data_IF_196279336210
#
_entry.id   IF_196279336210
#
_cell.length_a   1.000
_cell.length_b   1.000
_cell.length_c   1.000
_cell.angle_alpha   90.00
_cell.angle_beta   90.00
_cell.angle_gamma   90.00
#
_symmetry.space_group_name_H-M   'P 1'
#
loop_
_entity.id
_entity.type
_entity.pdbx_description
1 polymer ?
#
# COMPACT_ATOMS: atom_id res chain seq x y z
N UNK A 1 18.36 -13.96 22.56
CA UNK A 1 16.84 -14.08 22.25
C UNK A 1 16.43 -13.45 21.10
N UNK A 2 15.61 -14.54 20.29
CA UNK A 2 15.53 -14.02 18.78
C UNK A 2 13.88 -12.86 19.41
N UNK A 3 14.17 -11.63 19.29
CA UNK A 3 13.12 -10.92 19.36
C UNK A 3 11.86 -11.31 17.90
N UNK A 4 10.89 -11.76 18.63
CA UNK A 4 9.87 -11.68 17.69
C UNK A 4 9.19 -11.00 17.26
N UNK A 5 9.72 -9.83 15.59
CA UNK A 5 9.34 -8.86 15.55
C UNK A 5 8.58 -9.16 14.56
N UNK A 6 7.69 -7.79 13.55
CA UNK A 6 6.83 -8.09 13.00
C UNK A 6 7.06 -6.28 12.23
N UNK A 7 6.90 -6.51 10.53
CA UNK A 7 6.74 -5.07 10.47
C UNK A 7 5.14 -5.07 9.54
N UNK A 8 4.68 -4.12 10.59
CA UNK A 8 2.89 -2.77 10.31
C UNK A 8 3.38 -2.21 9.02
N UNK A 9 3.12 -2.65 7.74
CA UNK A 9 3.17 -1.48 6.16
C UNK A 9 1.79 -1.40 5.84
N UNK A 10 2.42 0.16 5.66
CA UNK A 10 0.44 0.43 5.37
C UNK A 10 0.30 2.07 4.86
N UNK A 11 -0.77 2.58 3.74
CA UNK A 11 -0.68 4.07 3.98
C UNK A 11 -1.22 4.67 5.12
N UNK A 12 -0.27 5.67 5.28
CA UNK A 12 -0.80 6.63 6.27
C UNK A 12 -2.07 6.73 6.95
N UNK A 13 -3.06 7.13 5.82
CA UNK A 13 -4.53 7.36 5.91
C UNK A 13 -5.15 6.76 6.82
N UNK A 14 -4.59 4.82 6.52
CA UNK A 14 -4.92 3.93 7.88
C UNK A 14 -4.66 4.17 8.98
N UNK A 15 -3.60 4.78 9.43
CA UNK A 15 -3.06 4.60 10.65
C UNK A 15 -3.62 4.02 11.81
N UNK A 16 -5.12 4.54 12.15
CA UNK A 16 -5.86 3.97 12.96
C UNK A 16 -6.41 2.82 12.71
N UNK A 17 -7.00 2.18 11.29
CA UNK A 17 -7.22 1.27 11.40
C UNK A 17 -6.39 0.14 12.07
N UNK A 18 -4.94 0.18 11.67
CA UNK A 18 -3.60 -0.23 11.72
C UNK A 18 -3.42 -0.40 13.46
N UNK A 19 -3.64 0.86 14.15
CA UNK A 19 -3.11 0.84 15.50
C UNK A 19 -4.36 0.21 15.92
N UNK A 20 -5.67 -0.14 15.95
CA UNK A 20 -6.79 -0.72 16.04
C UNK A 20 -6.49 -2.68 16.34
N UNK A 21 -5.45 -2.98 14.83
CA UNK A 21 -5.28 -3.98 14.62
C UNK A 21 -4.11 -4.16 16.08
N UNK A 22 -3.48 -3.63 15.74
CA UNK A 22 -2.13 -3.96 17.04
C UNK A 22 -2.74 -3.53 18.44
N UNK A 23 -3.61 -3.28 18.96
CA UNK A 23 -3.81 -3.33 20.53
C UNK A 23 -4.92 -4.42 20.38
N UNK A 24 -5.99 -5.14 19.54
CA UNK A 24 -6.15 -6.47 19.42
C UNK A 24 -4.60 -7.56 19.46
N UNK A 25 -3.46 -7.23 18.68
CA UNK A 25 -2.48 -8.13 18.91
C UNK A 25 -1.77 -7.70 20.28
N UNK A 26 -2.09 -7.05 20.88
CA UNK A 26 -0.65 -6.51 22.46
C UNK A 26 -0.73 -7.55 23.01
N UNK A 27 -2.08 -8.63 23.37
CA UNK A 27 -1.39 -10.04 24.15
C UNK A 27 -0.27 -10.85 23.55
N UNK A 28 -0.03 -10.89 22.51
CA UNK A 28 0.99 -11.28 21.40
C UNK A 28 2.17 -11.24 21.86
N UNK A 29 3.38 -12.44 21.74
CA UNK A 29 4.21 -11.99 22.20
C UNK A 29 5.91 -11.21 21.29
N UNK A 30 4.97 -10.66 20.31
CA UNK A 30 5.66 -10.00 19.15
C UNK A 30 6.08 -8.55 19.77
N UNK A 31 6.80 -7.88 18.76
CA UNK A 31 7.27 -6.39 18.87
C UNK A 31 6.86 -5.98 17.41
N UNK A 32 5.83 -4.73 17.16
CA UNK A 32 5.12 -4.17 16.14
C UNK A 32 6.33 -2.96 15.95
N UNK A 33 7.28 -3.19 14.28
CA UNK A 33 7.74 -1.98 13.66
C UNK A 33 6.76 -1.37 12.44
N UNK A 34 6.65 0.04 12.95
CA UNK A 34 5.52 0.73 11.77
C UNK A 34 6.67 1.44 10.35
N UNK A 35 5.78 0.57 9.60
CA UNK A 35 6.35 1.53 8.05
C UNK A 35 5.48 2.04 7.32
N UNK A 36 5.02 3.49 7.48
CA UNK A 36 4.00 4.31 6.63
C UNK A 36 4.74 4.95 5.45
N UNK A 37 3.65 5.17 4.68
CA UNK A 37 4.18 6.01 3.36
C UNK A 37 3.29 7.39 3.67
N UNK A 38 3.87 7.97 3.75
CA UNK A 38 2.88 9.56 3.77
C UNK A 38 2.92 9.77 2.43
N UNK A 39 1.50 11.20 1.99
CA UNK A 39 1.83 11.65 0.68
C UNK A 39 2.88 12.48 0.52
N UNK A 40 3.81 12.81 1.04
CA UNK A 40 4.76 13.43 1.11
C UNK A 40 5.76 13.09 -0.68
N UNK A 41 6.46 13.78 -0.64
CA UNK A 41 7.43 13.65 -2.21
C UNK A 41 8.68 13.40 -1.95
N UNK A 42 9.06 13.15 -0.64
CA UNK A 42 10.03 12.11 -0.12
C UNK A 42 10.00 10.91 -1.20
N UNK A 43 11.71 11.13 -1.36
CA UNK A 43 11.74 9.85 -2.12
C UNK A 43 12.40 8.53 -1.06
N UNK A 44 11.35 8.53 0.02
CA UNK A 44 11.41 7.38 1.01
C UNK A 44 10.38 6.36 0.66
N UNK A 45 10.28 5.82 -0.14
CA UNK A 45 9.24 4.65 -0.90
C UNK A 45 9.09 3.65 0.40
N UNK A 46 8.11 3.22 0.66
CA UNK A 46 7.74 1.65 1.64
C UNK A 46 8.24 0.97 1.18
N UNK A 47 8.74 0.57 0.27
CA UNK A 47 8.82 -1.01 -0.49
C UNK A 47 10.48 -0.81 -0.37
N UNK A 48 11.46 0.70 -0.61
CA UNK A 48 12.62 0.08 -0.39
C UNK A 48 13.14 -0.41 1.25
N UNK A 49 12.20 0.36 2.23
CA UNK A 49 12.67 0.15 3.53
C UNK A 49 12.11 -1.12 3.73
N UNK A 50 10.91 -1.46 3.82
CA UNK A 50 10.91 -2.79 3.42
C UNK A 50 11.83 -4.19 3.12
N UNK A 51 12.29 -4.06 1.38
CA UNK A 51 12.85 -4.61 0.90
C UNK A 51 14.43 -5.34 1.41
N UNK A 52 14.85 -4.11 2.49
CA UNK A 52 15.96 -4.03 3.60
C UNK A 52 16.40 -4.69 4.69
N UNK A 53 14.54 -5.07 5.10
CA UNK A 53 14.29 -5.26 6.35
C UNK A 53 14.36 -6.97 6.17
N UNK A 54 14.18 -7.80 7.57
CA UNK A 54 14.16 -9.54 7.13
C UNK A 54 12.69 -9.61 8.24
N UNK A 55 12.08 -9.39 8.94
CA UNK A 55 10.86 -9.52 9.57
C UNK A 55 9.69 -9.91 8.76
N UNK A 56 9.06 -10.88 9.11
CA UNK A 56 7.65 -11.02 8.32
C UNK A 56 6.96 -9.49 8.65
N UNK A 57 6.36 -9.43 7.42
CA UNK A 57 5.46 -8.45 7.16
C UNK A 57 3.50 -8.13 7.26
N UNK A 58 2.83 -7.58 8.01
CA UNK A 58 1.53 -7.54 7.51
C UNK A 58 1.61 -6.45 6.65
N UNK A 59 1.56 -6.39 5.63
CA UNK A 59 1.14 -5.49 4.35
C UNK A 59 -0.55 -5.25 4.32
N UNK A 60 -0.95 -4.20 4.87
CA UNK A 60 -2.22 -3.20 4.81
C UNK A 60 -2.70 -2.90 3.64
N UNK A 61 -3.27 -3.39 3.08
CA UNK A 61 -3.48 -2.72 1.61
C UNK A 61 -5.18 -1.94 1.63
N UNK A 62 -5.61 -1.12 1.18
CA UNK A 62 -6.05 0.41 0.89
C UNK A 62 -6.77 0.64 -0.19
N UNK A 63 -7.90 1.49 -0.52
CA UNK A 63 -7.83 2.26 -2.02
C UNK A 63 -6.27 3.23 -1.73
N UNK A 64 -6.54 3.53 -0.45
CA UNK A 64 -5.59 4.66 -0.86
C UNK A 64 -4.00 3.86 -0.94
N UNK A 65 -3.67 2.92 -0.41
CA UNK A 65 -2.83 2.49 -0.75
C UNK A 65 -1.71 2.06 -2.00
N UNK A 66 -3.59 1.33 -3.18
CA UNK A 66 -3.48 0.99 -4.63
C UNK A 66 -3.51 2.55 -4.93
N UNK A 67 -3.85 3.54 -4.93
CA UNK A 67 -3.45 4.60 -5.09
C UNK A 67 -2.22 5.90 -4.78
N UNK A 68 -1.84 5.49 -3.91
CA UNK A 68 -0.52 5.82 -3.49
C UNK A 68 0.82 5.50 -4.36
N UNK A 69 1.63 6.60 -4.80
CA UNK A 69 2.65 6.22 -5.18
C UNK A 69 4.03 5.89 -5.05
N UNK A 70 4.11 6.49 -3.67
CA UNK A 70 5.24 5.89 -2.43
C UNK A 70 4.90 4.41 -2.02
N UNK A 71 3.50 4.09 -1.52
CA UNK A 71 3.36 2.82 -1.02
C UNK A 71 3.25 1.49 -2.32
N UNK A 72 3.00 2.03 -4.05
CA UNK A 72 2.72 1.27 -5.12
C UNK A 72 4.47 1.25 -5.60
N UNK A 73 5.29 2.21 -5.69
CA UNK A 73 6.14 2.30 -6.32
C UNK A 73 7.45 1.05 -5.71
N UNK A 74 8.10 0.00 -6.87
CA UNK A 74 8.56 -0.75 -6.80
C UNK A 74 7.20 -2.29 -5.78
N UNK A 75 6.11 -2.19 -5.75
CA UNK A 75 5.47 -2.86 -5.01
C UNK A 75 5.36 -4.18 -5.51
N UNK A 76 5.09 -4.38 -6.96
CA UNK A 76 5.57 -5.51 -7.62
C UNK A 76 6.61 -6.27 -7.44
N UNK A 77 7.74 -5.97 -7.21
CA UNK A 77 9.63 -6.22 -7.03
C UNK A 77 9.15 -6.86 -5.33
N UNK A 78 8.89 -5.93 -4.59
CA UNK A 78 8.54 -6.09 -2.89
C UNK A 78 7.52 -7.95 -2.82
N UNK A 79 6.40 -7.89 -3.61
CA UNK A 79 5.17 -8.81 -3.47
C UNK A 79 6.53 -10.34 -4.27
N UNK A 80 7.29 -10.16 -5.63
CA UNK A 80 7.73 -11.10 -5.82
C UNK A 80 9.04 -11.57 -5.12
N UNK A 81 9.81 -10.81 -4.20
CA UNK A 81 11.06 -11.34 -3.19
C UNK A 81 10.49 -11.58 -2.07
N UNK A 82 9.42 -11.10 -1.16
CA UNK A 82 8.96 -11.38 0.08
C UNK A 82 8.01 -12.08 0.03
N UNK A 83 7.32 -12.80 -1.03
CA UNK A 83 6.30 -13.23 -1.28
C UNK A 83 5.97 -14.38 0.01
N UNK A 84 6.84 -14.61 0.79
CA UNK A 84 6.44 -15.65 1.64
C UNK A 84 6.44 -15.36 2.67
N UNK A 85 7.16 -14.25 3.05
CA UNK A 85 7.12 -13.27 4.29
C UNK A 85 6.24 -12.26 4.71
N UNK A 86 5.53 -12.12 3.68
CA UNK A 86 3.85 -11.23 3.21
C UNK A 86 2.84 -11.97 3.76
N UNK A 87 2.41 -11.38 4.83
CA UNK A 87 0.70 -11.56 4.66
C UNK A 87 -0.25 -10.27 4.74
N UNK A 88 -1.15 -10.03 3.43
CA UNK A 88 -1.81 -9.16 2.92
C UNK A 88 -2.74 -9.01 3.56
N UNK A 89 -3.20 -7.93 4.18
CA UNK A 89 -4.78 -7.84 4.69
C UNK A 89 -5.42 -6.71 4.28
N UNK A 90 -6.40 -6.90 3.60
CA UNK A 90 -7.32 -6.06 2.67
C UNK A 90 -7.89 -5.25 3.70
N UNK A 91 -8.06 -4.08 3.64
CA UNK A 91 -8.59 -2.95 4.71
C UNK A 91 -9.42 -2.15 4.00
N UNK A 92 -10.31 -1.41 4.15
CA UNK A 92 -11.34 0.12 3.43
C UNK A 92 -9.82 1.13 3.61
N UNK A 93 -10.15 1.62 2.27
CA UNK A 93 -9.82 3.02 2.28
C UNK A 93 -10.46 4.27 3.08
N UNK A 94 -10.07 5.49 3.55
CA UNK A 94 -10.28 6.44 3.49
C UNK A 94 -10.15 7.23 2.79
N UNK A 95 -11.16 8.33 1.98
CA UNK A 95 -11.46 9.26 1.43
C UNK A 95 -12.58 10.49 2.37
N UNK A 96 -12.16 11.97 2.44
CA UNK A 96 -12.43 13.13 3.08
C UNK A 96 -13.46 13.69 2.44
N UNK A 97 -14.68 14.05 2.36
CA UNK A 97 -15.52 14.72 1.75
C UNK A 97 -14.67 16.15 1.45
N UNK A 98 -14.31 16.96 0.57
CA UNK A 98 -13.89 18.51 0.48
C UNK A 98 -14.64 19.07 0.94
N UNK A 99 -16.13 19.41 0.92
CA UNK A 99 -17.43 20.29 1.21
C UNK A 99 -17.46 20.40 2.79
N UNK A 100 -16.80 18.96 3.68
CA UNK A 100 -17.52 18.52 4.95
C UNK A 100 -16.54 18.01 6.05
N UNK A 101 -15.34 18.01 5.19
CA UNK A 101 -14.39 16.84 6.08
C UNK A 101 -14.83 15.64 6.58
N UNK A 102 -15.70 15.34 6.15
CA UNK A 102 -16.29 14.16 6.84
C UNK A 102 -14.99 12.88 6.60
N UNK A 103 -14.94 11.87 7.14
CA UNK A 103 -14.56 11.15 6.58
C UNK A 103 -15.00 9.63 6.42
N UNK A 104 -15.57 9.30 5.21
CA UNK A 104 -15.90 8.14 4.69
C UNK A 104 -15.07 6.62 4.28
N UNK A 105 -15.26 5.64 4.27
CA UNK A 105 -14.95 4.39 4.13
C UNK A 105 -15.26 4.05 2.45
N UNK A 106 -14.18 3.65 2.03
CA UNK A 106 -14.05 3.43 0.55
C UNK A 106 -13.86 1.51 0.55
N UNK A 107 -14.68 1.17 -0.35
CA UNK A 107 -14.33 -0.25 -0.22
C UNK A 107 -13.34 -0.79 -1.13
N UNK A 108 -11.87 -1.78 -0.67
CA UNK A 108 -10.66 -1.31 -1.55
C UNK A 108 -11.30 -3.24 -2.02
N UNK A 109 -11.00 -2.87 -3.72
CA UNK A 109 -11.89 -4.09 -4.36
C UNK A 109 -10.83 -4.32 -5.35
N UNK A 110 -10.38 -5.80 -5.90
CA UNK A 110 -9.29 -6.26 -6.80
C UNK A 110 -10.16 -7.27 -6.92
N UNK A 111 -10.91 -7.70 -6.85
CA UNK A 111 -11.19 -9.50 -7.16
C UNK A 111 -11.97 -9.99 -8.31
N UNK A 112 -11.96 -8.82 -9.20
CA UNK A 112 -12.63 -8.83 -10.60
C UNK A 112 -11.85 -8.04 -11.25
N UNK A 113 -12.09 -8.68 -13.11
CA UNK A 113 -11.10 -7.99 -14.28
C UNK A 113 -11.48 -6.51 -14.26
N UNK A 114 -12.87 -5.89 -13.60
CA UNK A 114 -13.37 -5.15 -13.84
C UNK A 114 -12.65 -3.74 -12.57
N UNK A 115 -12.74 -4.12 -11.60
CA UNK A 115 -11.90 -3.31 -10.40
C UNK A 115 -10.03 -3.07 -10.65
N UNK A 116 -9.35 -4.20 -11.17
CA UNK A 116 -8.19 -4.11 -11.80
C UNK A 116 -8.24 -2.86 -12.72
N UNK A 117 -9.06 -3.12 -13.51
CA UNK A 117 -9.10 -2.01 -14.70
C UNK A 117 -9.03 -0.69 -14.16
N UNK A 118 -10.08 -0.32 -13.33
CA UNK A 118 -10.20 0.87 -12.29
C UNK A 118 -8.63 1.18 -12.02
N UNK A 119 -8.41 0.58 -11.52
CA UNK A 119 -6.84 0.71 -10.68
C UNK A 119 -5.80 1.44 -12.05
N UNK A 120 -5.87 0.13 -12.67
CA UNK A 120 -4.98 0.63 -14.13
C UNK A 120 -5.43 1.97 -14.85
N UNK A 121 -7.12 2.55 -14.80
CA UNK A 121 -6.76 3.64 -15.79
C UNK A 121 -6.88 4.59 -14.75
N UNK A 122 -6.67 4.54 -13.67
CA UNK A 122 -6.58 6.02 -12.44
C UNK A 122 -4.96 5.93 -12.42
N UNK A 123 -4.49 5.12 -12.76
CA UNK A 123 -2.75 5.68 -12.40
C UNK A 123 -2.31 6.12 -14.37
N UNK A 124 -2.93 5.35 -15.27
CA UNK A 124 -2.71 5.81 -16.57
C UNK A 124 -3.08 7.52 -16.93
N UNK A 125 -3.99 7.51 -16.10
CA UNK A 125 -4.69 9.14 -15.91
C UNK A 125 -3.72 9.71 -15.27
N UNK A 126 -3.36 9.32 -14.01
CA UNK A 126 -2.32 10.02 -13.37
C UNK A 126 -1.04 10.55 -14.29
N UNK A 127 -0.47 9.34 -14.99
CA UNK A 127 1.07 9.40 -15.73
C UNK A 127 0.37 10.59 -17.18
N UNK A 128 -0.28 10.58 -17.51
CA UNK A 128 -0.66 11.25 -18.57
C UNK A 128 -1.05 12.49 -17.81
N UNK A 129 -2.16 13.18 -17.20
CA UNK A 129 -1.99 14.38 -16.52
C UNK A 129 -0.56 14.97 -16.32
N UNK A 130 0.11 14.07 -15.34
CA UNK A 130 1.57 14.69 -15.43
C UNK A 130 2.40 15.20 -16.23
N UNK A 131 2.67 13.92 -17.16
CA UNK A 131 2.99 14.21 -18.68
C UNK A 131 2.15 15.74 -19.18
N UNK A 132 0.97 16.27 -19.40
CA UNK A 132 0.09 17.27 -19.49
C UNK A 132 1.03 18.74 -19.08
N UNK A 133 0.98 18.50 -17.49
CA UNK A 133 1.76 19.48 -16.84
C UNK A 133 3.27 20.01 -17.14
N UNK A 134 4.49 18.58 -17.51
CA UNK A 134 5.16 18.58 -17.94
C UNK A 134 5.75 19.60 -18.95
N UNK A 135 4.43 19.82 -19.97
CA UNK A 135 4.59 20.69 -21.27
C UNK A 135 4.62 21.88 -20.84
N UNK A 136 3.93 22.27 -20.09
CA UNK A 136 3.94 23.74 -19.72
C UNK A 136 4.54 24.23 -18.54
N UNK A 137 5.34 23.35 -18.41
CA UNK A 137 6.41 23.92 -17.04
C UNK A 137 7.95 24.57 -17.31
N UNK A 138 8.88 25.93 -17.03
CA UNK A 138 9.48 26.37 -16.74
C UNK A 138 10.93 24.97 -16.51
N UNK A 139 12.26 25.28 -17.26
CA UNK A 139 12.98 24.56 -16.87
C UNK A 139 14.00 23.99 -15.07
N UNK A 140 13.13 25.09 -14.52
CA UNK A 140 13.39 24.99 -13.30
C UNK A 140 13.43 24.25 -12.20
N UNK A 141 12.23 23.11 -12.58
CA UNK A 141 12.42 21.77 -11.86
C UNK A 141 11.73 20.63 -12.32
N UNK A 142 12.68 20.48 -13.52
CA UNK A 142 12.96 19.55 -14.44
C UNK A 142 13.31 18.14 -13.54
N UNK A 143 14.86 18.08 -12.88
CA UNK A 143 14.72 16.72 -12.06
C UNK A 143 13.86 16.05 -11.03
N UNK A 144 13.78 17.29 -10.44
CA UNK A 144 12.14 16.44 -9.80
C UNK A 144 11.40 15.87 -10.42
N UNK A 145 10.58 16.60 -11.41
CA UNK A 145 9.65 16.41 -12.33
C UNK A 145 9.73 15.13 -12.81
N UNK A 146 10.68 15.09 -13.30
CA UNK A 146 11.51 13.59 -14.02
C UNK A 146 11.73 12.26 -13.18
N UNK A 147 12.14 12.56 -12.18
CA UNK A 147 11.95 11.26 -11.39
C UNK A 147 10.35 11.21 -11.09
N UNK A 148 9.94 12.17 -10.63
CA UNK A 148 8.33 11.90 -10.24
C UNK A 148 7.26 11.10 -11.20
N UNK A 149 7.67 11.43 -12.33
CA UNK A 149 6.99 11.11 -13.79
C UNK A 149 7.47 9.50 -13.91
N UNK A 150 8.92 9.34 -14.37
CA UNK A 150 9.32 8.06 -14.02
C UNK A 150 8.72 6.67 -12.72
N UNK A 151 8.77 7.57 -11.61
CA UNK A 151 7.89 6.83 -10.69
C UNK A 151 6.19 6.28 -11.25
N UNK A 152 5.55 7.67 -11.73
CA UNK A 152 4.59 7.16 -11.78
C UNK A 152 4.14 6.34 -13.33
N UNK A 153 5.17 6.53 -14.47
CA UNK A 153 5.44 5.70 -15.39
C UNK A 153 5.41 3.72 -15.00
N UNK A 154 5.88 3.36 -14.09
CA UNK A 154 6.56 2.39 -13.88
C UNK A 154 5.15 1.81 -13.04
N UNK A 155 4.52 2.52 -11.95
CA UNK A 155 3.37 1.98 -11.47
C UNK A 155 2.44 1.57 -12.39
N UNK A 156 2.13 2.72 -13.46
CA UNK A 156 0.80 2.35 -14.57
C UNK A 156 1.55 1.58 -15.34
N UNK A 157 2.51 0.92 -15.47
CA UNK A 157 3.00 -0.45 -16.13
C UNK A 157 2.33 -1.75 -15.24
N UNK A 158 2.91 -1.75 -13.58
CA UNK A 158 3.20 -2.71 -12.71
C UNK A 158 1.56 -3.08 -12.36
N UNK A 159 1.01 -2.01 -12.09
CA UNK A 159 -0.53 -2.42 -11.40
C UNK A 159 -1.49 -3.40 -11.93
N UNK A 160 -1.54 -3.25 -12.92
CA UNK A 160 -2.02 -4.91 -13.46
C UNK A 160 -1.27 -6.03 -12.75
N UNK A 161 -0.22 -6.10 -13.01
CA UNK A 161 0.37 -7.27 -12.20
C UNK A 161 0.79 -7.64 -11.00
N UNK A 162 0.53 -6.31 -10.37
CA UNK A 162 0.69 -6.49 -8.62
C UNK A 162 -0.60 -7.00 -8.23
N UNK A 163 -1.41 -6.55 -8.75
CA UNK A 163 -3.09 -6.67 -8.50
C UNK A 163 -3.48 -8.59 -8.74
N UNK A 164 -2.79 -8.93 -10.20
CA UNK A 164 -2.77 -10.36 -10.29
C UNK A 164 -2.11 -10.99 -9.01
N UNK A 165 -0.58 -11.13 -9.04
CA UNK A 165 -0.34 -10.96 -7.77
C UNK A 165 -0.20 -11.29 -6.71
N UNK A 166 -0.93 -10.40 -6.25
CA UNK A 166 -1.87 -9.82 -4.74
C UNK A 166 -2.99 -10.92 -4.98
N UNK A 167 -3.36 -11.03 -5.89
CA UNK A 167 -5.10 -12.29 -6.20
C UNK A 167 -4.64 -13.69 -5.81
N UNK A 168 -3.13 -13.50 -5.93
CA UNK A 168 -2.90 -15.62 -6.00
C UNK A 168 -2.22 -15.71 -4.77
N UNK A 169 -1.89 -14.42 -3.61
CA UNK A 169 -1.66 -14.88 -2.21
C UNK A 169 -2.46 -15.11 -1.51
N UNK A 170 -2.27 -15.92 -0.46
CA UNK A 170 -2.98 -15.54 0.62
C UNK A 170 -3.39 -14.53 1.32
N UNK A 171 -4.15 -13.87 0.89
CA UNK A 171 -4.71 -12.95 1.56
C UNK A 171 -5.71 -12.47 2.62
N UNK A 172 -6.19 -11.39 3.56
CA UNK A 172 -6.91 -11.96 4.62
C UNK A 172 -7.88 -10.45 4.36
N UNK A 173 -9.49 -10.29 4.18
CA UNK A 173 -10.30 -9.33 4.45
C UNK A 173 -10.30 -9.38 6.22
N UNK A 174 -10.33 -7.85 6.54
CA UNK A 174 -10.17 -7.05 7.78
C UNK A 174 -10.94 -7.76 8.64
N UNK A 175 -12.66 -7.86 8.18
CA UNK A 175 -13.06 -8.30 9.24
C UNK A 175 -13.43 -9.52 9.03
N UNK A 176 -13.01 -10.42 8.20
CA UNK A 176 -12.68 -11.98 8.85
C UNK A 176 -11.62 -12.35 9.43
N UNK A 177 -10.35 -11.48 9.38
CA UNK A 177 -9.64 -11.75 10.23
C UNK A 177 -9.61 -11.38 12.03
N UNK A 178 -10.60 -10.29 12.19
CA UNK A 178 -11.41 -10.13 13.13
C UNK A 178 -11.95 -11.26 14.07
N UNK A 179 -12.60 -11.81 13.24
CA UNK A 179 -14.09 -12.60 13.18
C UNK A 179 -13.39 -13.75 13.63
N UNK A 180 -12.19 -13.83 13.30
CA UNK A 180 -11.45 -15.16 13.43
C UNK A 180 -10.30 -15.12 14.52
N UNK A 181 -10.73 -14.04 15.28
CA UNK A 181 -10.13 -13.49 16.72
C UNK A 181 -8.37 -14.14 16.33
N UNK A 182 -8.13 -13.02 15.03
CA UNK A 182 -6.40 -13.14 14.40
C UNK A 182 -5.70 -14.60 14.10
N UNK A 183 -6.36 -15.56 14.24
CA UNK A 183 -5.86 -16.87 14.59
C UNK A 183 -5.01 -17.00 13.34
N UNK A 184 -5.10 -16.56 12.56
CA UNK A 184 -4.08 -16.83 10.72
C UNK A 184 -2.56 -15.81 11.29
N UNK A 185 -2.68 -14.90 12.31
CA UNK A 185 -1.72 -14.13 12.63
C UNK A 185 -0.53 -15.02 13.23
N UNK A 186 -0.84 -15.69 14.61
CA UNK A 186 -0.14 -17.33 14.70
C UNK A 186 0.20 -18.36 13.92
N UNK A 187 -0.43 -18.25 12.84
CA UNK A 187 -0.08 -19.52 11.71
C UNK A 187 1.15 -19.42 10.32
N UNK A 188 1.32 -17.64 10.42
CA UNK A 188 1.98 -16.80 9.59
C UNK A 188 3.66 -17.30 9.68
#
# INVERSE_FOLDING_TARGET
>A
MSTNSIALAYCADNESTVAEVQEHLSASPYTFHHYSCNRSTDNNFLTDQLLGQSDPILLFISDNYLKSAQCMSRGLKLLQEKRHDILPIIIDGITEDPATGQKKAVHTDFERVSDIIQYINYWQDQYLDLRRQKRQMSELDEDHFNSHLKVMREVSSEVGEFLRLLRSMNYLILPQFKANAYQQFFIF
#
